data_IF_819589735865
#
_entry.id   IF_819589735865
#
_cell.length_a   1.000
_cell.length_b   1.000
_cell.length_c   1.000
_cell.angle_alpha   90.00
_cell.angle_beta   90.00
_cell.angle_gamma   90.00
#
_symmetry.space_group_name_H-M   'P 1'
#
loop_
_entity.id
_entity.type
_entity.pdbx_description
1 polymer ?
#
# COMPACT_ATOMS: atom_id res chain seq x y z
N UNK A 1 2.00 11.01 63.54
CA UNK A 1 2.94 11.90 62.18
C UNK A 1 3.16 11.11 61.04
N UNK A 2 2.40 9.71 60.96
CA UNK A 2 2.82 8.80 59.51
C UNK A 2 1.86 8.69 58.37
N UNK A 3 0.96 9.50 58.89
CA UNK A 3 -0.44 9.32 57.77
C UNK A 3 -0.36 10.64 56.95
N UNK A 4 0.58 11.92 56.81
CA UNK A 4 0.64 12.60 56.23
C UNK A 4 2.22 12.02 55.30
N UNK A 5 2.69 10.66 55.64
CA UNK A 5 3.66 10.42 54.75
C UNK A 5 2.91 9.67 53.75
N UNK A 6 2.01 9.02 53.65
CA UNK A 6 1.40 7.87 52.79
C UNK A 6 0.95 8.40 52.01
N UNK A 7 -0.20 10.02 52.18
CA UNK A 7 -0.70 10.61 51.16
C UNK A 7 0.14 11.09 49.86
N UNK A 8 1.06 11.70 50.88
CA UNK A 8 2.18 11.96 49.35
C UNK A 8 2.94 11.00 48.65
N UNK A 9 3.35 10.32 49.23
CA UNK A 9 3.92 8.79 48.33
C UNK A 9 2.72 8.49 47.42
N UNK A 10 1.50 8.09 48.07
CA UNK A 10 0.72 7.65 46.80
C UNK A 10 0.39 9.18 45.80
N UNK A 11 0.34 10.12 46.39
CA UNK A 11 0.05 11.23 44.99
C UNK A 11 1.42 11.20 44.48
N UNK A 12 2.39 11.39 44.73
CA UNK A 12 3.66 10.98 43.70
C UNK A 12 3.90 10.45 43.13
N UNK A 13 3.17 9.10 43.36
CA UNK A 13 3.16 7.41 42.25
C UNK A 13 1.92 8.02 41.27
N UNK A 14 0.90 8.09 41.37
CA UNK A 14 0.32 9.05 41.07
C UNK A 14 0.29 9.53 39.86
N UNK A 15 0.88 11.03 40.22
CA UNK A 15 1.29 11.45 39.28
C UNK A 15 2.78 11.18 38.13
N UNK A 16 3.90 10.64 38.82
CA UNK A 16 4.53 9.47 38.13
C UNK A 16 3.86 8.37 36.96
N UNK A 17 2.40 7.85 37.42
CA UNK A 17 1.68 6.87 37.01
C UNK A 17 0.94 8.02 35.72
N UNK A 18 0.27 9.02 35.82
CA UNK A 18 0.14 9.70 35.16
C UNK A 18 0.99 10.37 33.65
N UNK A 19 2.30 10.68 34.58
CA UNK A 19 3.34 10.97 33.29
C UNK A 19 3.51 9.95 32.75
N UNK A 20 3.86 8.61 33.07
CA UNK A 20 4.10 7.62 32.27
C UNK A 20 2.51 6.98 31.13
N UNK A 21 1.20 7.04 31.58
CA UNK A 21 0.49 7.01 30.93
C UNK A 21 0.67 7.93 29.87
N UNK A 22 0.77 8.99 30.38
CA UNK A 22 0.54 10.50 29.21
C UNK A 22 2.31 10.11 28.45
N UNK A 23 3.12 9.82 28.73
CA UNK A 23 4.46 9.39 27.48
C UNK A 23 3.73 8.23 27.11
N UNK A 24 3.37 6.94 27.38
CA UNK A 24 2.95 5.87 26.57
C UNK A 24 1.39 6.76 25.43
N UNK A 25 0.74 6.91 25.85
CA UNK A 25 0.14 7.70 25.09
C UNK A 25 0.47 9.16 23.97
N UNK A 26 1.30 9.64 24.14
CA UNK A 26 2.04 10.17 23.01
C UNK A 26 2.94 9.22 22.42
N UNK A 27 3.28 8.43 23.10
CA UNK A 27 4.19 7.20 21.68
C UNK A 27 2.98 6.79 20.66
N UNK A 28 1.62 6.54 21.51
CA UNK A 28 0.79 5.60 21.22
C UNK A 28 0.02 6.65 19.75
N UNK A 29 0.25 7.98 20.27
CA UNK A 29 -0.76 9.44 19.21
C UNK A 29 0.41 9.37 18.53
N UNK A 30 1.53 9.66 18.46
CA UNK A 30 2.57 9.73 17.68
C UNK A 30 2.97 8.05 16.72
N UNK A 31 2.44 7.18 16.78
CA UNK A 31 2.69 5.82 16.04
C UNK A 31 1.69 6.10 15.45
N UNK A 32 0.05 6.22 15.71
CA UNK A 32 -1.34 6.43 15.46
C UNK A 32 -1.22 7.47 14.18
N UNK A 33 -0.90 8.55 14.53
CA UNK A 33 -0.82 9.90 13.68
C UNK A 33 -0.03 9.63 12.26
N UNK A 34 1.58 9.58 12.82
CA UNK A 34 2.32 9.05 11.30
C UNK A 34 2.46 7.60 10.80
N UNK A 35 1.90 6.97 11.71
CA UNK A 35 1.41 5.54 10.38
C UNK A 35 0.42 5.69 9.61
N UNK A 36 -1.02 6.50 9.41
CA UNK A 36 -2.09 7.05 8.79
C UNK A 36 -1.94 8.07 8.02
N UNK A 37 -1.02 9.26 8.21
CA UNK A 37 -0.48 10.00 7.56
C UNK A 37 0.59 9.34 6.86
N UNK A 38 1.66 8.51 7.02
CA UNK A 38 2.69 8.17 5.99
C UNK A 38 2.11 6.93 5.16
N UNK A 39 1.25 6.36 5.58
CA UNK A 39 0.40 5.44 4.47
C UNK A 39 -0.78 5.98 3.71
N UNK A 40 -1.11 7.32 3.97
CA UNK A 40 -2.39 7.73 3.21
C UNK A 40 -1.15 8.71 2.52
N UNK A 41 -0.37 9.37 2.46
CA UNK A 41 1.02 10.68 1.48
C UNK A 41 1.52 8.59 0.74
N UNK A 42 1.96 7.98 0.96
CA UNK A 42 2.42 6.73 0.05
C UNK A 42 1.35 5.88 -1.03
N UNK A 43 -0.24 5.92 -0.35
CA UNK A 43 -1.56 5.85 -0.68
C UNK A 43 -1.43 6.84 -1.97
N UNK A 44 -1.84 8.06 -1.52
CA UNK A 44 -1.63 9.15 -2.93
C UNK A 44 -0.45 9.45 -3.93
N UNK A 45 0.81 8.97 -3.64
CA UNK A 45 1.59 8.66 -4.16
C UNK A 45 1.88 7.54 -4.98
N UNK A 46 1.64 6.41 -4.50
CA UNK A 46 1.08 5.05 -4.83
C UNK A 46 0.61 5.26 -6.11
N UNK A 47 -1.12 5.85 -5.91
CA UNK A 47 -1.81 6.02 -6.92
C UNK A 47 -1.76 6.68 -7.79
N UNK A 48 -1.06 8.10 -7.94
CA UNK A 48 -0.25 8.65 -8.87
C UNK A 48 0.90 8.18 -9.66
N UNK A 49 1.67 7.35 -8.77
CA UNK A 49 2.32 6.33 -10.00
C UNK A 49 1.96 5.85 -10.61
N UNK A 50 0.50 4.90 -10.08
CA UNK A 50 -0.51 4.05 -10.94
C UNK A 50 -0.90 4.65 -12.40
N UNK A 51 -1.56 6.10 -11.94
CA UNK A 51 -2.02 7.01 -12.62
C UNK A 51 -0.97 7.32 -13.63
N UNK A 52 0.03 7.83 -13.68
CA UNK A 52 1.18 8.26 -14.31
C UNK A 52 1.72 6.37 -15.31
N UNK A 53 1.78 5.70 -14.88
CA UNK A 53 1.68 4.69 -15.58
C UNK A 53 0.76 4.11 -16.38
N UNK A 54 -0.23 3.80 -15.99
CA UNK A 54 -1.62 3.30 -16.87
C UNK A 54 -1.55 3.98 -18.22
N UNK A 55 -1.33 5.80 -17.79
CA UNK A 55 -1.64 6.99 -18.84
C UNK A 55 -0.38 6.58 -19.77
N UNK A 56 0.40 6.33 -19.43
CA UNK A 56 2.25 6.15 -20.48
C UNK A 56 1.76 5.13 -20.81
N UNK A 57 1.26 4.14 -20.45
CA UNK A 57 1.34 2.27 -20.71
C UNK A 57 -0.16 2.57 -21.86
N UNK A 58 -1.09 3.57 -21.86
CA UNK A 58 -2.24 4.13 -22.70
C UNK A 58 -1.61 4.69 -24.29
N UNK A 59 -0.75 5.48 -24.04
CA UNK A 59 -0.28 5.99 -25.05
C UNK A 59 0.44 5.27 -25.64
N UNK A 60 1.59 4.61 -25.66
CA UNK A 60 2.04 3.17 -26.27
C UNK A 60 1.03 2.56 -26.91
N UNK A 61 -0.03 1.94 -26.23
CA UNK A 61 -1.14 1.24 -26.62
C UNK A 61 -1.76 1.99 -27.83
N UNK A 62 -2.05 3.11 -27.73
CA UNK A 62 -2.57 3.80 -28.68
C UNK A 62 -1.52 4.09 -29.79
N UNK A 63 -0.08 4.28 -29.42
CA UNK A 63 0.69 4.77 -30.97
C UNK A 63 1.30 3.22 -31.39
N UNK A 64 1.08 2.26 -30.76
CA UNK A 64 1.13 0.86 -31.38
C UNK A 64 -0.44 0.38 -32.55
N UNK A 65 -1.39 1.10 -32.10
CA UNK A 65 -2.57 1.43 -32.51
C UNK A 65 -2.75 2.10 -34.16
N UNK A 66 -1.72 2.67 -34.18
CA UNK A 66 -2.09 3.94 -35.04
C UNK A 66 -1.22 3.44 -35.99
N UNK A 67 0.14 2.88 -35.68
CA UNK A 67 1.45 2.40 -36.39
C UNK A 67 0.38 1.03 -37.14
N UNK A 68 -0.25 0.31 -36.68
CA UNK A 68 -0.78 -0.56 -37.08
C UNK A 68 -1.57 -0.03 -37.96
N UNK A 69 -2.70 0.98 -37.54
CA UNK A 69 -3.59 1.19 -38.41
C UNK A 69 -3.31 1.92 -39.99
N UNK A 70 -1.78 2.38 -39.49
CA UNK A 70 -1.49 2.91 -40.47
C UNK A 70 -0.90 2.01 -41.80
N UNK A 71 -0.37 0.72 -41.31
CA UNK A 71 0.18 -0.77 -42.09
C UNK A 71 -1.06 -0.95 -43.23
N UNK A 72 -2.44 -1.38 -42.05
CA UNK A 72 -3.26 -1.83 -42.65
C UNK A 72 -4.50 -0.72 -43.43
N UNK A 73 -4.02 0.21 -43.92
CA UNK A 73 -4.44 1.72 -44.16
C UNK A 73 -5.95 2.10 -43.53
N UNK A 74 -6.16 1.78 -42.49
CA UNK A 74 -7.32 1.54 -41.55
C UNK A 74 -7.36 1.45 -40.18
N UNK A 75 -7.61 2.98 -39.53
CA UNK A 75 -7.92 3.14 -38.38
C UNK A 75 -8.59 2.23 -37.41
N UNK A 76 -9.76 1.86 -37.42
CA UNK A 76 -10.37 0.73 -36.77
C UNK A 76 -10.09 -0.50 -36.86
N UNK A 77 -8.96 -0.92 -38.00
CA UNK A 77 -8.61 -2.19 -38.10
C UNK A 77 -7.10 -2.20 -37.05
N UNK A 78 -6.33 -1.39 -37.14
CA UNK A 78 -5.69 -1.03 -36.25
C UNK A 78 -5.63 -1.50 -34.83
N UNK A 79 -6.89 -0.41 -34.30
CA UNK A 79 -7.52 -0.31 -32.94
C UNK A 79 -7.93 -2.07 -32.77
N UNK A 80 -8.62 -2.90 -33.41
CA UNK A 80 -9.29 -4.04 -33.25
C UNK A 80 -8.05 -5.06 -32.96
N UNK A 81 -7.24 -4.67 -33.65
CA UNK A 81 -5.54 -5.78 -33.55
C UNK A 81 -4.98 -5.86 -32.15
N UNK A 82 -5.08 -4.72 -31.81
CA UNK A 82 -4.52 -4.59 -30.96
C UNK A 82 -5.13 -4.24 -29.25
N UNK A 83 -6.69 -4.15 -29.48
CA UNK A 83 -7.47 -4.96 -28.75
C UNK A 83 -7.52 -6.03 -28.40
N UNK A 84 -7.46 -7.05 -29.15
CA UNK A 84 -7.78 -8.74 -29.31
C UNK A 84 -6.58 -8.88 -28.99
N UNK A 85 -5.47 -8.25 -29.02
CA UNK A 85 -4.12 -8.89 -28.71
C UNK A 85 -4.16 -8.47 -27.17
N UNK A 86 -4.78 -7.15 -26.54
CA UNK A 86 -4.88 -6.74 -24.94
C UNK A 86 -5.62 -7.22 -24.40
N UNK A 87 -6.84 -7.77 -24.64
CA UNK A 87 -7.76 -8.77 -24.41
C UNK A 87 -7.13 -10.21 -24.04
N UNK A 88 -6.11 -10.98 -25.05
CA UNK A 88 -5.41 -12.12 -24.36
C UNK A 88 -4.40 -11.99 -23.76
N UNK A 89 -3.97 -10.69 -23.67
CA UNK A 89 -2.81 -10.12 -22.58
C UNK A 89 -3.61 -10.33 -21.01
N UNK A 90 -4.87 -9.90 -21.08
CA UNK A 90 -5.80 -9.55 -19.88
C UNK A 90 -6.14 -11.22 -19.58
N UNK A 91 -5.82 -12.32 -20.02
CA UNK A 91 -6.59 -12.98 -20.09
C UNK A 91 -5.48 -14.32 -19.15
N UNK A 92 -4.79 -14.30 -20.27
CA UNK A 92 -3.28 -14.51 -19.75
C UNK A 92 -2.61 -13.97 -17.91
N UNK A 93 -2.94 -12.75 -17.64
CA UNK A 93 -2.65 -12.56 -16.33
C UNK A 93 -3.67 -12.54 -15.65
N UNK A 94 -5.10 -13.49 -15.84
CA UNK A 94 -6.32 -13.47 -15.01
C UNK A 94 -5.58 -14.81 -14.30
N UNK A 95 -4.91 -15.52 -15.58
CA UNK A 95 -4.51 -17.29 -15.34
C UNK A 95 -3.32 -16.83 -14.42
N UNK A 96 -2.55 -15.96 -14.51
CA UNK A 96 -1.56 -15.88 -14.11
C UNK A 96 -1.49 -15.59 -12.12
N UNK A 97 -2.55 -14.45 -12.28
CA UNK A 97 -2.85 -14.05 -11.15
C UNK A 97 -2.86 -14.68 -10.06
N UNK A 98 -3.53 -16.04 -10.05
CA UNK A 98 -3.83 -16.86 -9.12
C UNK A 98 -2.03 -17.66 -7.99
N UNK A 99 -0.92 -17.35 -9.25
CA UNK A 99 -0.07 -17.80 -8.85
C UNK A 99 0.51 -16.78 -8.29
N UNK A 100 0.69 -15.98 -8.63
CA UNK A 100 1.28 -14.40 -8.34
C UNK A 100 0.83 -14.33 -6.86
N UNK A 101 -0.97 -13.90 -6.72
CA UNK A 101 -1.18 -13.80 -5.64
C UNK A 101 -0.69 -14.92 -4.25
N UNK A 102 -0.68 -16.52 -5.16
CA UNK A 102 -0.68 -17.48 -3.81
C UNK A 102 1.16 -17.17 -3.17
N UNK A 103 2.04 -16.79 -4.33
CA UNK A 103 3.34 -16.07 -4.15
C UNK A 103 3.59 -15.51 -3.05
N UNK A 104 2.80 -14.09 -3.41
CA UNK A 104 2.67 -12.97 -2.44
C UNK A 104 2.36 -13.20 -1.18
N UNK A 105 1.56 -14.29 -1.08
CA UNK A 105 0.70 -14.77 0.19
C UNK A 105 1.64 -15.42 1.48
N UNK A 106 2.77 -16.17 0.30
CA UNK A 106 3.38 -17.22 1.23
C UNK A 106 4.63 -16.11 1.44
N UNK A 107 4.82 -15.05 0.58
CA UNK A 107 6.43 -14.44 1.14
C UNK A 107 5.78 -13.83 2.68
N UNK A 108 4.66 -13.69 2.84
CA UNK A 108 3.76 -12.79 3.65
C UNK A 108 3.98 -13.33 4.92
N UNK A 109 3.46 -14.83 4.98
CA UNK A 109 3.29 -15.48 6.14
C UNK A 109 4.48 -15.51 6.13
N UNK A 110 5.59 -16.05 5.52
CA UNK A 110 6.78 -16.46 5.90
C UNK A 110 7.49 -15.21 7.25
N UNK A 111 6.96 -13.97 6.55
CA UNK A 111 7.74 -12.77 7.16
C UNK A 111 6.77 -12.74 8.46
N UNK A 112 5.91 -12.93 8.28
CA UNK A 112 5.18 -13.04 9.58
C UNK A 112 5.58 -13.73 10.59
N UNK A 113 5.75 -14.89 10.30
CA UNK A 113 6.09 -16.41 11.16
C UNK A 113 7.47 -16.13 11.25
N UNK A 114 8.71 -15.47 10.78
CA UNK A 114 9.85 -15.32 11.04
C UNK A 114 10.10 -14.38 11.96
N UNK A 115 9.02 -13.30 12.30
CA UNK A 115 9.16 -12.19 12.98
C UNK A 115 8.51 -12.37 14.32
N UNK A 116 7.77 -13.49 14.51
CA UNK A 116 7.46 -13.96 15.40
C UNK A 116 8.32 -15.41 16.16
N UNK A 117 9.55 -15.37 15.67
CA UNK A 117 10.38 -16.20 16.26
C UNK A 117 11.90 -15.45 16.93
N UNK A 118 11.90 -14.30 16.48
CA UNK A 118 13.04 -13.28 17.34
C UNK A 118 12.29 -12.76 18.71
#
# INVERSE_FOLDING_TARGET
>A
MEEKKVSTLFEEMKDELADYVSKRLRLFKLQSYSRTSRIGALLLYSIGIILLVVLALSFIFTTLALYLGGLLDSLPLGFGIVSLLTLLFVIVIIKTKKSIVNSLTNMIVSFLVNDDKE
#
